data_IF_762013714440
#
_entry.id   IF_762013714440
#
_cell.length_a   1.000
_cell.length_b   1.000
_cell.length_c   1.000
_cell.angle_alpha   90.00
_cell.angle_beta   90.00
_cell.angle_gamma   90.00
#
_symmetry.space_group_name_H-M   'P 1'
#
loop_
_entity.id
_entity.type
_entity.pdbx_description
1 polymer ?
#
# COMPACT_ATOMS: atom_id res chain seq x y z
N UNK A 1 -21.04 28.76 7.04
CA UNK A 1 -20.37 27.06 6.33
C UNK A 1 -20.42 26.87 5.18
N UNK A 2 -19.77 27.41 4.23
CA UNK A 2 -19.89 27.65 2.98
C UNK A 2 -19.82 26.17 2.52
N UNK A 3 -20.43 25.05 2.15
CA UNK A 3 -20.08 23.62 2.18
C UNK A 3 -19.83 23.65 0.69
N UNK A 4 -18.06 23.56 0.02
CA UNK A 4 -17.94 22.97 -0.91
C UNK A 4 -17.66 21.18 -1.38
N UNK A 5 -18.76 21.16 -1.84
CA UNK A 5 -18.75 19.58 -1.94
C UNK A 5 -17.90 19.24 -3.10
N UNK A 6 -17.22 18.23 -2.96
CA UNK A 6 -16.65 17.28 -4.24
C UNK A 6 -18.20 17.02 -5.20
N UNK A 7 -18.16 17.74 -6.34
CA UNK A 7 -18.68 17.16 -7.47
C UNK A 7 -18.30 16.22 -8.02
N UNK A 8 -17.50 15.98 -8.00
CA UNK A 8 -16.42 14.44 -8.91
C UNK A 8 -15.25 14.58 -8.17
N UNK A 9 -14.50 12.98 -7.99
CA UNK A 9 -13.62 12.56 -7.00
C UNK A 9 -13.03 11.77 -7.94
N UNK A 10 -11.84 11.97 -8.37
CA UNK A 10 -10.80 10.47 -9.26
C UNK A 10 -9.79 10.16 -8.08
N UNK A 11 -9.36 9.16 -7.76
CA UNK A 11 -8.39 9.03 -7.18
C UNK A 11 -7.48 7.96 -7.77
N UNK A 12 -5.96 7.97 -7.94
CA UNK A 12 -5.43 7.09 -8.46
C UNK A 12 -4.21 7.33 -7.37
N UNK A 13 -3.93 5.84 -8.15
CA UNK A 13 -2.16 5.51 -7.24
C UNK A 13 -1.01 5.92 -8.03
N UNK A 14 -0.02 6.72 -7.66
CA UNK A 14 0.88 6.84 -8.84
C UNK A 14 1.97 7.13 -7.94
N UNK A 15 1.98 6.17 -6.46
CA UNK A 15 3.56 5.46 -5.81
C UNK A 15 3.09 4.50 -4.97
N UNK A 16 4.17 3.73 -4.25
CA UNK A 16 4.01 2.44 -3.26
C UNK A 16 2.91 2.94 -1.66
N UNK A 17 3.00 4.43 -1.65
CA UNK A 17 2.72 4.93 -0.37
C UNK A 17 1.63 6.26 -1.11
N UNK A 18 1.37 6.14 -2.47
CA UNK A 18 0.93 7.61 -3.22
C UNK A 18 -0.21 7.58 -3.49
N UNK A 19 -0.99 8.51 -3.51
CA UNK A 19 -2.04 8.78 -4.31
C UNK A 19 -2.40 10.07 -4.48
N UNK A 20 -2.73 10.23 -5.86
CA UNK A 20 -3.60 11.56 -6.28
C UNK A 20 -4.73 11.61 -6.86
N UNK A 21 -5.13 13.00 -5.91
CA UNK A 21 -7.05 13.02 -5.70
C UNK A 21 -7.12 14.01 -6.76
N UNK A 22 -7.87 13.94 -7.49
CA UNK A 22 -8.48 15.14 -8.50
C UNK A 22 -9.98 15.71 -8.31
N UNK A 23 -10.04 16.32 -7.65
CA UNK A 23 -11.26 16.87 -7.42
C UNK A 23 -11.75 18.50 -7.93
N UNK A 24 -12.90 17.86 -8.63
CA UNK A 24 -13.22 19.47 -9.34
C UNK A 24 -14.25 20.10 -8.00
N UNK A 25 -13.79 21.67 -7.72
CA UNK A 25 -14.33 22.39 -6.74
C UNK A 25 -15.47 23.00 -7.25
N UNK A 26 -16.69 23.31 -6.91
CA UNK A 26 -17.59 24.53 -7.13
C UNK A 26 -17.19 25.97 -7.67
N UNK A 27 -17.70 26.39 -9.02
CA UNK A 27 -18.03 27.76 -9.39
C UNK A 27 -18.12 28.68 -8.60
N UNK A 28 -17.52 28.90 -7.41
CA UNK A 28 -18.37 30.12 -6.32
C UNK A 28 -16.97 30.78 -5.58
N UNK A 29 -17.29 32.04 -5.55
CA UNK A 29 -16.34 33.21 -5.88
C UNK A 29 -14.94 33.06 -4.59
N UNK A 30 -13.83 33.83 -5.14
CA UNK A 30 -12.66 34.01 -4.23
C UNK A 30 -12.86 33.56 -3.16
N UNK A 31 -12.14 32.12 -2.73
CA UNK A 31 -12.30 31.94 -1.33
C UNK A 31 -10.96 32.04 -0.81
N UNK A 32 -11.10 32.50 0.87
CA UNK A 32 -9.61 33.34 1.22
C UNK A 32 -8.45 31.98 1.48
N UNK A 33 -7.11 31.81 1.63
CA UNK A 33 -6.72 30.68 1.45
C UNK A 33 -6.65 30.12 2.77
N UNK A 34 -7.12 29.84 4.22
CA UNK A 34 -7.24 29.83 5.25
C UNK A 34 -8.51 28.52 4.57
N UNK A 35 -9.46 28.94 4.22
CA UNK A 35 -10.75 28.26 4.10
C UNK A 35 -10.62 27.42 2.30
N UNK A 36 -9.67 27.63 1.73
CA UNK A 36 -9.22 26.76 0.68
C UNK A 36 -8.42 25.56 1.51
N UNK A 37 -7.32 25.40 2.03
CA UNK A 37 -6.39 25.12 3.15
C UNK A 37 -7.39 24.15 3.93
N UNK A 38 -8.30 24.73 4.68
CA UNK A 38 -9.99 23.77 5.73
C UNK A 38 -10.13 22.59 4.54
N UNK A 39 -10.59 23.70 3.26
CA UNK A 39 -11.29 22.44 2.38
C UNK A 39 -10.52 21.28 2.07
N UNK A 40 -9.32 21.63 1.40
CA UNK A 40 -8.59 20.66 1.15
C UNK A 40 -8.17 19.44 2.63
N UNK A 41 -8.34 20.14 3.78
CA UNK A 41 -8.04 19.00 4.65
C UNK A 41 -9.16 18.13 4.85
N UNK A 42 -10.22 18.43 4.77
CA UNK A 42 -11.46 17.71 5.01
C UNK A 42 -11.51 17.08 3.53
N UNK A 43 -11.17 17.26 2.41
CA UNK A 43 -11.12 16.22 1.58
C UNK A 43 -10.04 15.10 1.12
N UNK A 44 -9.39 15.45 2.34
CA UNK A 44 -8.02 14.37 2.87
C UNK A 44 -8.71 13.49 3.40
N UNK A 45 -9.32 13.72 4.54
CA UNK A 45 -10.01 12.96 5.74
C UNK A 45 -11.39 12.12 4.83
N UNK A 46 -12.21 12.82 4.24
CA UNK A 46 -12.84 11.66 3.11
C UNK A 46 -12.37 11.08 2.24
N UNK A 47 -11.54 11.69 1.79
CA UNK A 47 -10.53 10.63 0.58
C UNK A 47 -9.90 9.42 1.64
N UNK A 48 -9.33 9.46 2.51
CA UNK A 48 -8.71 8.75 3.52
C UNK A 48 -9.66 7.38 4.43
N UNK A 49 -11.07 8.02 4.52
CA UNK A 49 -12.06 7.27 4.89
C UNK A 49 -12.35 6.44 3.83
N UNK A 50 -12.59 6.87 2.60
CA UNK A 50 -13.07 6.10 1.23
C UNK A 50 -12.11 4.92 1.36
N UNK A 51 -10.83 5.68 1.00
CA UNK A 51 -9.56 4.44 1.15
C UNK A 51 -9.87 3.57 2.04
N UNK A 52 -10.07 3.39 3.01
CA UNK A 52 -9.65 2.60 4.01
C UNK A 52 -11.24 1.36 4.33
N UNK A 53 -12.53 2.19 3.78
CA UNK A 53 -13.77 1.61 3.50
C UNK A 53 -13.37 0.73 2.32
N UNK A 54 -12.72 1.48 1.19
CA UNK A 54 -12.85 0.27 0.29
C UNK A 54 -11.35 -0.90 0.36
N UNK A 55 -11.01 -0.25 1.27
CA UNK A 55 -9.64 -1.24 1.94
C UNK A 55 -8.36 -0.64 1.29
N UNK A 56 -8.34 0.30 0.37
CA UNK A 56 -7.31 0.56 -0.39
C UNK A 56 -5.96 0.68 0.48
N UNK A 57 -6.05 1.02 1.57
CA UNK A 57 -5.23 1.28 2.60
C UNK A 57 -5.51 0.86 3.96
N UNK A 58 -4.80 0.23 5.30
CA UNK A 58 -4.71 0.40 6.39
C UNK A 58 -5.67 0.78 7.35
N UNK A 59 -6.69 0.44 8.14
CA UNK A 59 -7.35 1.12 8.88
C UNK A 59 -6.77 2.27 9.67
N UNK A 60 -5.75 1.81 10.15
CA UNK A 60 -4.80 2.84 11.25
C UNK A 60 -3.90 3.71 10.17
N UNK A 61 -3.74 3.52 9.00
CA UNK A 61 -3.25 4.50 8.27
C UNK A 61 -3.25 5.72 8.58
N UNK A 62 -2.14 6.74 8.80
CA UNK A 62 -2.09 8.28 9.01
C UNK A 62 -1.83 8.52 7.26
N UNK A 63 -3.04 9.70 6.73
CA UNK A 63 -2.18 10.61 5.84
C UNK A 63 -1.57 12.16 5.62
N UNK A 64 -1.01 12.48 4.65
CA UNK A 64 -0.27 13.75 4.71
C UNK A 64 -0.33 14.06 3.02
N UNK A 65 -0.76 15.25 3.36
CA UNK A 65 -0.61 16.29 1.77
C UNK A 65 0.70 16.39 2.04
N UNK A 66 1.50 15.72 0.34
CA UNK A 66 2.49 16.18 0.13
C UNK A 66 2.60 17.16 -0.85
N UNK A 67 1.29 17.16 -1.71
CA UNK A 67 1.29 18.26 -2.97
C UNK A 67 -0.18 18.85 -2.97
N UNK A 68 -0.23 20.45 -3.60
CA UNK A 68 -1.83 20.49 -3.99
C UNK A 68 -1.26 21.32 -5.15
N UNK A 69 -1.82 21.30 -6.41
CA UNK A 69 -1.96 22.04 -7.32
C UNK A 69 -3.02 22.24 -8.02
N UNK A 70 -3.41 23.48 -8.35
CA UNK A 70 -4.15 24.30 -8.84
C UNK A 70 -4.34 24.19 -10.23
N UNK A 71 -5.57 23.17 -10.93
CA UNK A 71 -5.43 23.08 -12.34
C UNK A 71 -6.42 23.82 -13.14
N UNK A 72 -6.34 24.41 -14.57
CA UNK A 72 -6.78 25.80 -14.73
C UNK A 72 -8.56 25.85 -15.10
N UNK A 73 -9.46 25.08 -14.34
CA UNK A 73 -10.80 25.14 -14.46
C UNK A 73 -11.34 24.63 -12.85
N UNK A 74 -10.67 25.31 -11.98
CA UNK A 74 -10.92 24.90 -10.56
C UNK A 74 -10.81 23.57 -10.27
N UNK A 75 -10.16 23.00 -10.86
CA UNK A 75 -9.46 21.44 -10.19
C UNK A 75 -9.13 21.80 -9.32
N UNK A 76 -8.20 21.23 -8.07
CA UNK A 76 -7.63 20.62 -7.34
C UNK A 76 -6.99 19.39 -7.61
N UNK A 77 -6.08 19.79 -7.50
CA UNK A 77 -5.15 17.91 -7.47
C UNK A 77 -4.59 17.74 -6.56
N UNK A 78 -4.56 16.80 -5.92
CA UNK A 78 -4.12 16.93 -4.00
C UNK A 78 -2.86 15.57 -4.25
N UNK A 79 -2.20 15.59 -4.28
CA UNK A 79 -0.84 14.31 -3.99
C UNK A 79 -0.93 14.06 -2.37
N UNK A 80 -1.42 12.56 -2.01
CA UNK A 80 -1.66 12.52 -0.58
C UNK A 80 -0.46 11.04 -0.07
N UNK A 81 0.63 10.87 0.92
CA UNK A 81 1.31 10.47 0.66
C UNK A 81 0.66 10.07 2.64
N UNK A 82 0.23 8.92 2.80
CA UNK A 82 0.01 7.57 3.76
C UNK A 82 1.02 7.14 4.48
N UNK A 83 0.94 6.53 5.76
CA UNK A 83 1.71 5.55 6.27
C UNK A 83 0.94 4.86 7.71
N UNK A 84 1.31 3.36 7.79
CA UNK A 84 1.23 2.75 9.01
C UNK A 84 2.10 3.09 9.74
N UNK A 85 1.61 2.68 11.22
CA UNK A 85 2.86 2.24 11.79
C UNK A 85 3.55 1.10 11.90
N UNK A 86 2.95 0.01 10.93
CA UNK A 86 3.76 -1.31 10.42
C UNK A 86 4.46 -0.64 9.20
N UNK A 87 5.95 -1.44 8.97
CA UNK A 87 6.40 -1.27 8.01
C UNK A 87 6.24 -2.84 6.90
N UNK A 88 5.43 -3.50 7.14
CA UNK A 88 5.02 -4.34 6.60
C UNK A 88 4.92 -4.46 4.87
N UNK A 89 5.41 -4.94 3.99
CA UNK A 89 5.59 -5.74 2.82
C UNK A 89 4.99 -7.20 2.72
N UNK A 90 3.93 -6.96 1.61
CA UNK A 90 3.10 -8.60 1.34
C UNK A 90 3.76 -8.45 0.09
N UNK A 91 4.48 -9.98 -0.48
CA UNK A 91 4.47 -10.71 -1.78
C UNK A 91 3.12 -11.56 -1.98
N UNK A 92 2.35 -11.05 -2.73
CA UNK A 92 1.13 -11.68 -3.18
C UNK A 92 1.64 -13.04 -4.41
N UNK A 93 0.92 -14.07 -4.03
CA UNK A 93 1.58 -14.77 -5.53
C UNK A 93 0.41 -15.49 -5.68
N UNK A 94 -0.09 -15.47 -7.24
CA UNK A 94 -1.00 -16.57 -7.41
C UNK A 94 -1.45 -17.91 -7.26
N UNK A 95 -0.18 -18.25 -6.99
CA UNK A 95 0.21 -20.28 -7.07
C UNK A 95 1.08 -20.28 -5.75
N UNK A 96 1.14 -21.17 -5.52
CA UNK A 96 2.04 -22.15 -4.72
C UNK A 96 3.67 -22.17 -5.42
N UNK A 97 3.59 -22.23 -6.63
CA UNK A 97 4.85 -22.18 -7.52
C UNK A 97 5.66 -21.20 -7.53
N UNK A 98 4.63 -20.25 -7.29
CA UNK A 98 5.05 -18.71 -7.24
C UNK A 98 5.76 -18.48 -5.65
N UNK A 99 4.86 -18.78 -4.81
CA UNK A 99 5.43 -18.51 -3.65
C UNK A 99 7.19 -19.33 -3.28
N UNK A 100 7.36 -20.62 -3.99
CA UNK A 100 8.10 -21.81 -4.10
C UNK A 100 9.30 -20.71 -4.88
N UNK A 101 8.96 -19.99 -6.04
CA UNK A 101 10.17 -19.29 -6.33
C UNK A 101 10.43 -17.78 -5.85
N UNK A 102 9.50 -17.72 -5.19
CA UNK A 102 10.20 -16.20 -4.34
C UNK A 102 10.70 -16.77 -3.43
N UNK A 103 10.82 -18.14 -2.52
CA UNK A 103 11.56 -18.34 -1.65
C UNK A 103 12.70 -18.70 -2.51
N UNK A 104 13.25 -19.21 -3.30
CA UNK A 104 14.26 -19.26 -3.74
C UNK A 104 14.97 -18.07 -4.11
N UNK A 105 14.47 -17.57 -5.00
CA UNK A 105 15.06 -15.84 -5.16
C UNK A 105 15.31 -15.03 -4.21
N UNK A 106 14.45 -15.42 -2.99
CA UNK A 106 14.73 -14.15 -1.75
C UNK A 106 16.13 -14.87 -0.66
N UNK A 107 16.23 -16.44 -0.89
CA UNK A 107 17.08 -17.70 -0.13
C UNK A 107 18.30 -16.30 -0.05
N UNK A 108 19.43 -15.37 -1.17
CA UNK A 108 20.50 -14.89 -0.92
C UNK A 108 20.43 -14.17 -0.39
N UNK A 109 19.15 -13.04 -0.06
CA UNK A 109 19.20 -12.17 1.37
C UNK A 109 18.58 -12.72 2.30
N UNK A 110 18.36 -13.99 2.72
CA UNK A 110 17.96 -14.43 3.86
C UNK A 110 18.28 -13.92 4.84
N UNK A 111 19.57 -13.83 5.26
CA UNK A 111 20.17 -13.14 6.50
C UNK A 111 19.99 -11.36 6.36
N UNK A 112 18.95 -10.87 5.75
CA UNK A 112 18.63 -9.10 5.68
C UNK A 112 17.14 -9.56 6.95
N UNK A 113 16.41 -10.79 6.64
CA UNK A 113 15.28 -11.22 6.89
C UNK A 113 15.34 -12.17 7.88
N UNK A 114 16.70 -12.39 8.83
CA UNK A 114 16.38 -14.15 9.58
C UNK A 114 15.89 -13.93 10.98
N UNK A 115 15.75 -12.42 11.73
CA UNK A 115 14.92 -11.85 12.57
C UNK A 115 13.68 -11.89 12.27
N UNK A 116 12.62 -12.27 11.17
CA UNK A 116 11.07 -11.97 10.60
C UNK A 116 10.22 -13.21 10.65
N UNK A 117 9.32 -13.20 11.10
CA UNK A 117 8.23 -14.40 10.68
C UNK A 117 7.80 -14.38 9.62
N UNK A 118 8.36 -14.60 8.51
CA UNK A 118 8.45 -14.91 7.04
C UNK A 118 7.04 -15.93 6.30
N UNK A 119 5.84 -15.51 7.58
CA UNK A 119 4.78 -16.69 7.10
C UNK A 119 4.44 -16.64 5.96
N UNK A 120 3.48 -17.43 5.54
CA UNK A 120 3.26 -17.65 4.12
C UNK A 120 1.45 -18.09 4.38
N UNK A 121 0.68 -17.49 4.04
CA UNK A 121 -0.51 -17.13 4.41
C UNK A 121 -1.12 -17.81 3.12
N UNK A 122 -2.62 -18.37 2.79
CA UNK A 122 -3.47 -18.78 1.54
C UNK A 122 -4.65 -18.15 2.00
N UNK A 123 -4.57 -17.03 0.73
CA UNK A 123 -6.73 -16.66 0.97
C UNK A 123 -7.56 -17.85 0.28
N UNK A 124 -8.62 -18.44 1.56
CA UNK A 124 -9.64 -19.25 0.65
C UNK A 124 -10.61 -18.99 0.02
N UNK A 125 -10.83 -17.25 -0.26
CA UNK A 125 -11.79 -16.48 -1.16
C UNK A 125 -11.09 -16.50 -2.34
N UNK A 126 -9.83 -16.02 -2.52
CA UNK A 126 -9.75 -15.70 -3.82
C UNK A 126 -8.75 -16.57 -4.36
N UNK A 127 -7.75 -17.71 -3.42
CA UNK A 127 -6.98 -18.95 -3.33
C UNK A 127 -5.48 -18.14 -4.12
N UNK A 128 -5.50 -17.16 -3.50
CA UNK A 128 -3.85 -16.38 -3.71
C UNK A 128 -2.96 -16.90 -2.20
N UNK A 129 -1.84 -16.56 -3.14
CA UNK A 129 -0.68 -16.50 -1.27
C UNK A 129 -0.17 -15.19 -0.81
N UNK A 130 -0.16 -14.83 0.09
CA UNK A 130 0.72 -13.68 1.07
C UNK A 130 1.56 -14.20 1.60
N UNK A 131 2.99 -13.35 1.62
CA UNK A 131 4.14 -13.63 2.25
C UNK A 131 4.50 -12.02 2.99
N UNK A 132 4.10 -12.62 3.86
CA UNK A 132 4.35 -11.25 5.11
C UNK A 132 5.81 -10.92 5.45
N UNK A 133 6.75 -9.84 5.73
CA UNK A 133 8.11 -9.31 5.69
C UNK A 133 8.01 -8.12 6.03
N UNK A 134 8.47 -7.43 7.30
CA UNK A 134 9.50 -5.70 7.84
C UNK A 134 10.01 -5.67 6.66
N UNK A 135 10.31 -3.95 6.48
CA UNK A 135 11.42 -3.18 5.34
C UNK A 135 12.04 -3.57 6.37
N UNK A 136 13.79 -3.62 7.01
CA UNK A 136 14.69 -2.94 8.13
C UNK A 136 14.66 -1.29 7.29
N UNK A 137 15.02 -0.64 8.84
CA UNK A 137 15.16 0.54 8.70
C UNK A 137 16.08 0.64 8.29
N UNK A 138 17.14 0.01 8.57
CA UNK A 138 18.18 0.46 7.78
C UNK A 138 18.85 0.73 6.03
N UNK A 139 18.44 1.33 6.14
CA UNK A 139 18.43 1.78 4.13
C UNK A 139 19.93 1.46 3.52
N UNK A 140 20.82 0.76 4.18
CA UNK A 140 22.01 -0.01 3.71
C UNK A 140 21.77 -1.62 3.54
N UNK A 141 21.27 -2.10 4.54
CA UNK A 141 20.54 -3.39 4.18
C UNK A 141 20.12 -3.72 3.12
N UNK A 142 19.13 -2.81 3.25
CA UNK A 142 17.68 -2.55 2.26
C UNK A 142 18.16 -2.24 0.40
N UNK A 143 19.52 -2.39 0.16
CA UNK A 143 19.42 -2.36 -1.34
C UNK A 143 19.68 -3.76 -1.82
N UNK A 144 20.23 -4.51 -0.77
CA UNK A 144 19.90 -5.60 -1.58
C UNK A 144 18.57 -6.51 -1.69
N UNK A 145 18.11 -6.02 -0.84
CA UNK A 145 16.40 -6.91 -0.51
C UNK A 145 15.44 -5.96 -1.87
N UNK A 146 15.87 -4.63 -1.95
CA UNK A 146 15.01 -4.12 -2.85
C UNK A 146 15.85 -4.76 -4.49
N UNK A 147 16.53 -4.98 -4.93
CA UNK A 147 17.13 -5.55 -6.18
C UNK A 147 16.25 -7.09 -6.28
N UNK A 148 16.54 -7.51 -5.25
CA UNK A 148 15.94 -8.88 -4.71
C UNK A 148 14.24 -8.90 -5.56
N UNK A 149 13.35 -7.88 -4.79
CA UNK A 149 12.21 -7.70 -5.05
C UNK A 149 11.68 -7.06 -6.23
N UNK A 150 12.44 -5.89 -7.06
CA UNK A 150 12.62 -5.81 -8.09
C UNK A 150 12.01 -6.91 -9.06
N UNK A 151 13.84 -7.61 -9.22
CA UNK A 151 13.45 -9.30 -9.88
C UNK A 151 12.77 -10.17 -9.77
N UNK A 152 11.92 -10.40 -8.45
CA UNK A 152 11.14 -11.49 -8.32
C UNK A 152 9.56 -10.69 -9.05
N UNK A 153 9.43 -9.70 -9.20
CA UNK A 153 8.31 -9.03 -9.89
C UNK A 153 8.48 -9.31 -11.37
N UNK A 154 9.90 -9.39 -11.94
CA UNK A 154 9.43 -9.88 -13.65
C UNK A 154 9.08 -11.41 -13.55
N UNK A 155 8.97 -12.14 -12.69
CA UNK A 155 8.11 -13.60 -12.71
C UNK A 155 6.79 -13.35 -13.07
N UNK A 156 6.32 -14.16 -13.73
CA UNK A 156 4.63 -14.24 -13.81
C UNK A 156 3.91 -14.66 -12.18
N UNK A 157 2.76 -14.12 -11.93
CA UNK A 157 2.60 -14.68 -10.84
C UNK A 157 2.43 -13.87 -9.80
N UNK A 158 3.97 -13.10 -9.69
CA UNK A 158 4.26 -12.31 -8.37
C UNK A 158 4.02 -11.62 -8.28
N UNK A 159 3.21 -10.47 -7.43
CA UNK A 159 3.02 -9.32 -6.90
C UNK A 159 3.72 -8.66 -5.89
N UNK A 160 4.52 -7.38 -5.92
CA UNK A 160 4.92 -6.87 -4.72
C UNK A 160 3.96 -5.81 -4.54
N UNK A 161 3.17 -5.95 -3.11
CA UNK A 161 2.32 -5.05 -2.63
C UNK A 161 2.35 -4.44 -1.34
N UNK A 162 2.49 -3.06 -1.59
CA UNK A 162 2.84 -2.38 -0.26
C UNK A 162 1.39 -2.52 0.68
N UNK A 163 1.11 -3.35 1.67
CA UNK A 163 -0.15 -3.07 2.49
C UNK A 163 -1.35 -3.14 1.52
N UNK A 164 -1.56 -3.94 1.21
CA UNK A 164 -2.65 -4.80 0.47
C UNK A 164 -3.42 -4.66 1.77
N UNK A 165 -5.20 -4.06 1.31
CA UNK A 165 -6.34 -4.03 1.57
C UNK A 165 -6.76 -5.08 3.20
N UNK A 166 -5.61 -6.03 3.32
CA UNK A 166 -5.66 -6.75 4.21
C UNK A 166 -4.91 -6.54 5.35
N UNK A 167 -5.18 -5.74 6.63
CA UNK A 167 -3.85 -6.08 7.62
C UNK A 167 -3.71 -7.17 8.10
N UNK A 168 -2.19 -7.48 8.97
CA UNK A 168 -2.30 -8.75 9.43
C UNK A 168 -2.82 -9.39 9.75
N UNK A 169 -3.81 -8.67 10.59
CA UNK A 169 -4.93 -9.55 11.04
C UNK A 169 -5.96 -10.10 10.62
N UNK A 170 -6.31 -9.42 9.14
CA UNK A 170 -7.09 -10.29 8.10
C UNK A 170 -6.49 -11.24 7.70
N UNK A 171 -5.09 -11.52 7.36
CA UNK A 171 -4.38 -13.14 7.38
C UNK A 171 -4.40 -13.83 8.24
N UNK A 172 -4.24 -13.40 9.37
CA UNK A 172 -4.32 -14.11 10.23
C UNK A 172 -5.30 -14.66 11.14
N UNK A 173 -6.55 -13.77 10.69
CA UNK A 173 -7.79 -14.22 11.15
C UNK A 173 -8.61 -15.07 10.19
N UNK A 174 -8.28 -14.56 8.97
CA UNK A 174 -8.97 -15.11 7.89
C UNK A 174 -8.33 -16.18 6.96
N UNK A 175 -7.38 -15.76 6.90
CA UNK A 175 -5.80 -16.71 6.53
C UNK A 175 -5.96 -18.22 6.49
N UNK A 176 -5.71 -18.61 5.70
CA UNK A 176 -5.10 -20.51 6.27
C UNK A 176 -3.34 -20.45 6.43
N UNK A 177 -2.89 -19.93 7.29
CA UNK A 177 -1.48 -20.25 7.72
C UNK A 177 -0.98 -21.38 7.02
N UNK A 178 0.22 -21.69 6.24
CA UNK A 178 0.36 -22.76 5.13
C UNK A 178 1.86 -22.89 5.88
N UNK A 179 2.79 -21.88 6.05
CA UNK A 179 4.09 -22.24 6.56
C UNK A 179 4.56 -20.73 7.53
N UNK A 180 5.59 -21.09 8.52
CA UNK A 180 5.93 -20.01 9.42
C UNK A 180 7.30 -19.68 8.55
N UNK A 181 7.76 -20.15 8.11
CA UNK A 181 9.07 -19.56 7.05
C UNK A 181 8.79 -19.94 5.89
N UNK A 182 9.19 -18.86 5.10
CA UNK A 182 9.04 -18.75 3.73
C UNK A 182 10.36 -19.59 3.55
N UNK A 183 11.48 -20.12 3.74
CA UNK A 183 12.59 -20.08 3.40
C UNK A 183 12.41 -22.29 3.72
N UNK A 184 11.60 -22.59 4.57
CA UNK A 184 11.47 -24.70 4.49
C UNK A 184 10.95 -24.60 3.33
N UNK A 185 10.27 -23.34 2.15
CA UNK A 185 9.79 -24.29 0.91
C UNK A 185 11.01 -23.94 -0.03
N UNK A 186 11.72 -23.08 0.42
CA UNK A 186 12.75 -23.22 -0.82
C UNK A 186 13.78 -24.44 -1.21
N UNK A 187 13.71 -25.19 -0.23
CA UNK A 187 14.22 -26.73 0.13
C UNK A 187 13.31 -28.15 -0.42
N UNK A 188 12.20 -27.40 -0.74
CA UNK A 188 11.39 -28.67 -1.80
C UNK A 188 11.46 -28.14 -3.50
#
# INVERSE_FOLDING_TARGET
MENITPREMAIRQTGMRTYQVEVKLLEEEVVDQETIDKTLQGLVDFTMNELKEQKYIPADSEASITNTTQSPDNNVVISVKWRTASNDIYIVCDTLDAVITTAKQMKPVSHILDEQDLAVYKDPAHKKYAIRFELPSDTVAYRPLEASLVHICDYNDIHLRDALNFPVEYWAEHGEMICKDLFMLAAM
#
